data_IF_382569293536
#
_entry.id   IF_382569293536
#
_cell.length_a   1.000
_cell.length_b   1.000
_cell.length_c   1.000
_cell.angle_alpha   90.00
_cell.angle_beta   90.00
_cell.angle_gamma   90.00
#
_symmetry.space_group_name_H-M   'P 1'
#
loop_
_entity.id
_entity.type
_entity.pdbx_description
1 polymer ?
#
# COMPACT_ATOMS: atom_id res chain seq x y z
N UNK A 1 11.36 -20.52 -15.32
CA UNK A 1 11.08 -19.29 -15.87
C UNK A 1 10.66 -18.47 -15.00
N UNK A 2 11.75 -17.71 -13.67
CA UNK A 2 11.37 -16.92 -13.08
C UNK A 2 11.28 -15.18 -13.24
N UNK A 3 12.02 -14.97 -14.52
CA UNK A 3 12.42 -13.60 -14.60
C UNK A 3 11.28 -12.48 -15.26
N UNK A 4 10.04 -13.64 -16.16
CA UNK A 4 9.00 -13.23 -16.82
C UNK A 4 8.09 -12.69 -15.65
N UNK A 5 8.10 -13.45 -14.41
CA UNK A 5 7.18 -13.38 -13.32
C UNK A 5 7.42 -12.06 -12.60
N UNK A 6 8.51 -11.66 -12.85
CA UNK A 6 9.20 -10.91 -12.11
C UNK A 6 8.87 -9.36 -12.65
N UNK A 7 8.77 -9.43 -13.92
CA UNK A 7 8.89 -8.15 -15.01
C UNK A 7 7.16 -8.13 -15.12
N UNK A 8 6.43 -8.90 -15.14
CA UNK A 8 5.11 -8.99 -14.98
C UNK A 8 4.66 -8.16 -13.52
N UNK A 9 5.12 -8.48 -12.64
CA UNK A 9 4.55 -7.70 -11.14
C UNK A 9 4.71 -6.26 -10.75
N UNK A 10 6.19 -5.93 -12.16
CA UNK A 10 6.96 -4.41 -12.13
C UNK A 10 6.20 -3.92 -12.79
N UNK A 11 5.37 -4.19 -14.20
CA UNK A 11 4.38 -3.45 -14.56
C UNK A 11 3.54 -3.45 -14.54
N UNK A 12 2.58 -4.26 -13.37
CA UNK A 12 1.67 -4.44 -12.39
C UNK A 12 1.72 -3.20 -11.63
N UNK A 13 3.15 -2.97 -11.07
CA UNK A 13 2.92 -2.13 -9.97
C UNK A 13 3.21 -0.65 -10.58
N UNK A 14 3.69 -0.31 -11.87
CA UNK A 14 3.90 0.88 -12.66
C UNK A 14 2.86 1.06 -13.15
N UNK A 15 1.72 0.23 -13.56
CA UNK A 15 0.62 0.45 -14.25
C UNK A 15 -0.32 1.08 -13.17
N UNK A 16 -0.24 0.60 -11.79
CA UNK A 16 -1.09 0.59 -10.65
C UNK A 16 -0.56 2.48 -10.18
N UNK A 17 0.75 2.74 -10.17
CA UNK A 17 1.41 3.52 -9.89
C UNK A 17 0.66 5.09 -11.13
N UNK A 18 0.73 4.55 -12.37
CA UNK A 18 0.00 5.94 -13.59
C UNK A 18 -1.13 5.86 -13.45
N UNK A 19 -2.30 4.73 -12.84
CA UNK A 19 -3.83 5.09 -12.72
C UNK A 19 -3.95 5.83 -11.20
N UNK A 20 -2.98 6.12 -10.14
CA UNK A 20 -3.04 6.38 -9.40
C UNK A 20 -3.72 7.84 -8.96
N UNK A 21 -3.53 8.77 -9.98
CA UNK A 21 -3.92 10.11 -9.66
C UNK A 21 -5.64 10.02 -10.92
N UNK A 22 -6.07 9.57 -11.23
CA UNK A 22 -7.36 8.72 -11.90
C UNK A 22 -7.91 8.34 -10.49
N UNK A 23 -7.45 7.21 -9.80
CA UNK A 23 -8.02 6.66 -8.97
C UNK A 23 -8.46 7.69 -7.58
N UNK A 24 -7.40 8.87 -7.51
CA UNK A 24 -7.15 9.99 -6.78
C UNK A 24 -8.62 10.74 -6.57
N UNK A 25 -8.68 10.95 -8.26
CA UNK A 25 -9.57 11.91 -8.78
C UNK A 25 -11.42 10.97 -8.50
N UNK A 26 -11.46 9.91 -9.15
CA UNK A 26 -12.87 9.08 -8.91
C UNK A 26 -13.16 9.12 -7.18
N UNK A 27 -11.82 9.09 -6.41
CA UNK A 27 -12.02 9.34 -4.63
C UNK A 27 -12.47 10.40 -4.35
N UNK A 28 -12.52 11.75 -4.89
CA UNK A 28 -13.16 12.62 -4.84
C UNK A 28 -13.88 12.95 -4.94
N UNK A 29 -14.97 11.86 -6.12
CA UNK A 29 -16.64 12.11 -5.81
C UNK A 29 -17.10 11.07 -5.32
N UNK A 30 -16.76 9.89 -4.78
CA UNK A 30 -16.98 8.47 -3.98
C UNK A 30 -16.84 9.27 -2.83
N UNK A 31 -18.30 8.34 -2.35
CA UNK A 31 -18.96 8.28 -0.94
C UNK A 31 -17.67 7.40 0.30
N UNK A 32 -17.60 8.16 1.25
CA UNK A 32 -16.59 7.39 2.41
C UNK A 32 -16.76 5.66 2.12
N UNK A 33 -18.02 5.51 2.41
CA UNK A 33 -18.75 4.01 2.15
C UNK A 33 -18.39 2.95 0.92
N UNK A 34 -18.08 3.92 -0.13
CA UNK A 34 -17.89 3.13 -1.46
C UNK A 34 -16.20 2.74 -1.43
N UNK A 35 -14.95 4.12 -0.68
CA UNK A 35 -14.21 4.00 -0.93
C UNK A 35 -13.72 2.77 0.31
N UNK A 36 -14.35 2.71 1.45
CA UNK A 36 -14.19 1.75 2.93
C UNK A 36 -14.98 0.49 1.88
N UNK A 37 -15.96 -0.04 1.30
CA UNK A 37 -16.01 -0.95 0.35
C UNK A 37 -14.86 -1.46 -0.54
N UNK A 38 -14.52 -0.79 -1.55
CA UNK A 38 -13.52 -0.90 -2.32
C UNK A 38 -11.85 -1.07 -1.52
N UNK A 39 -12.17 -0.89 -0.30
CA UNK A 39 -10.91 -1.34 0.34
C UNK A 39 -11.26 -2.65 0.88
N UNK A 40 -12.37 -3.25 1.43
CA UNK A 40 -12.52 -4.61 1.83
C UNK A 40 -12.20 -5.47 1.32
N UNK A 41 -12.98 -5.20 -0.60
CA UNK A 41 -12.98 -6.06 -1.84
C UNK A 41 -11.40 -6.26 -2.39
N UNK A 42 -10.91 -5.15 -2.36
CA UNK A 42 -9.40 -4.94 -2.82
C UNK A 42 -8.65 -6.64 -1.33
N UNK A 43 -8.99 -5.71 -0.35
CA UNK A 43 -8.40 -7.06 0.76
C UNK A 43 -8.40 -8.75 0.16
N UNK A 44 -10.22 -8.94 -0.14
CA UNK A 44 -10.34 -10.17 0.35
C UNK A 44 -10.02 -10.55 -1.25
N UNK A 45 -9.78 -10.03 -2.56
CA UNK A 45 -9.39 -10.54 -3.68
C UNK A 45 -7.54 -10.57 -3.55
N UNK A 46 -7.37 -9.74 -3.07
CA UNK A 46 -5.67 -9.95 -2.86
C UNK A 46 -4.42 -10.59 -1.69
N UNK A 47 -5.74 -10.82 -0.62
CA UNK A 47 -5.17 -11.61 0.24
C UNK A 47 -5.98 -13.10 0.92
N UNK A 48 -7.24 -12.58 0.18
CA UNK A 48 -8.45 -13.67 0.48
C UNK A 48 -8.30 -14.00 1.80
N UNK A 49 -8.59 -12.91 2.64
CA UNK A 49 -8.64 -12.64 3.75
C UNK A 49 -9.40 -11.07 4.47
N UNK A 50 -10.88 -10.87 4.97
CA UNK A 50 -11.38 -9.84 5.51
C UNK A 50 -10.68 -8.63 5.86
N UNK A 51 -10.52 -7.62 5.54
CA UNK A 51 -10.15 -6.46 6.04
C UNK A 51 -10.29 -5.97 7.68
N UNK A 52 -11.65 -5.90 7.97
CA UNK A 52 -11.52 -5.80 9.07
C UNK A 52 -11.22 -6.61 9.88
N UNK A 53 -11.44 -7.49 9.85
CA UNK A 53 -10.79 -8.75 10.70
C UNK A 53 -9.07 -8.95 10.79
N UNK A 54 -8.25 -7.98 9.50
CA UNK A 54 -6.83 -8.18 10.18
C UNK A 54 -6.65 -6.77 10.46
N UNK A 55 -7.52 -5.78 10.45
CA UNK A 55 -6.87 -4.37 10.98
C UNK A 55 -7.72 -4.61 12.76
N UNK A 56 -8.22 -5.84 13.39
CA UNK A 56 -8.27 -6.02 14.94
C UNK A 56 -7.31 -6.77 15.88
N UNK A 57 -6.09 -7.24 14.44
CA UNK A 57 -5.46 -7.80 14.83
C UNK A 57 -4.05 -6.95 14.98
N UNK A 58 -3.18 -6.88 15.95
CA UNK A 58 -1.92 -6.05 16.40
C UNK A 58 -0.88 -6.50 14.99
N UNK A 59 -0.04 -5.44 14.24
CA UNK A 59 0.56 -5.46 13.30
C UNK A 59 2.02 -7.04 12.99
N UNK A 60 2.12 -7.16 14.54
CA UNK A 60 3.23 -8.09 14.27
C UNK A 60 2.39 -9.54 14.27
N UNK A 61 1.48 -9.79 14.69
CA UNK A 61 0.13 -10.72 14.60
C UNK A 61 -0.03 -11.30 13.39
N UNK A 62 -0.32 -10.27 12.31
CA UNK A 62 -1.15 -10.16 11.32
C UNK A 62 0.04 -10.62 10.06
N UNK A 63 1.41 -10.25 10.66
CA UNK A 63 2.62 -10.44 9.36
C UNK A 63 3.09 -11.62 9.85
N UNK A 64 2.93 -12.47 10.68
CA UNK A 64 2.82 -14.21 11.10
C UNK A 64 1.78 -14.88 10.42
N UNK A 65 0.80 -14.23 9.98
CA UNK A 65 0.11 -14.71 9.00
C UNK A 65 0.61 -14.96 7.60
N UNK A 66 1.56 -14.32 6.71
CA UNK A 66 1.58 -14.04 5.55
C UNK A 66 2.59 -14.71 5.21
N UNK A 67 2.86 -15.64 4.23
CA UNK A 67 3.78 -16.06 3.53
C UNK A 67 5.13 -15.54 2.73
N UNK A 68 4.45 -14.11 2.22
CA UNK A 68 5.03 -13.24 1.77
C UNK A 68 5.29 -12.23 2.31
N UNK A 69 6.56 -10.73 2.31
CA UNK A 69 6.78 -9.53 2.64
C UNK A 69 5.48 -8.79 1.58
N UNK A 70 5.07 -8.95 0.72
CA UNK A 70 4.21 -8.39 -0.88
C UNK A 70 2.75 -8.37 0.35
N UNK A 71 2.07 -9.91 0.91
CA UNK A 71 1.04 -9.65 1.34
C UNK A 71 1.19 -8.46 2.51
N UNK A 72 2.02 -8.17 3.83
CA UNK A 72 1.94 -7.17 4.36
C UNK A 72 2.26 -5.74 3.50
N UNK A 73 2.90 -5.43 2.75
CA UNK A 73 2.59 -4.12 2.06
C UNK A 73 1.58 -4.08 1.62
N UNK A 74 0.78 -5.00 0.85
CA UNK A 74 -0.37 -5.19 0.39
C UNK A 74 -1.52 -4.26 1.63
N UNK A 75 -1.29 -4.84 2.67
CA UNK A 75 -2.53 -4.77 3.71
C UNK A 75 -2.19 -2.94 3.94
N UNK A 76 -0.54 -3.09 4.96
CA UNK A 76 -0.02 -1.95 4.44
C UNK A 76 -0.40 -0.16 3.88
N UNK A 77 -0.85 -0.74 2.57
CA UNK A 77 -1.43 0.07 1.41
C UNK A 77 -2.69 0.51 1.72
N UNK A 78 -3.23 -0.57 1.98
CA UNK A 78 -4.65 -0.68 2.24
C UNK A 78 -5.43 0.28 3.24
N UNK A 79 -4.51 0.22 3.90
CA UNK A 79 -4.63 0.80 5.43
C UNK A 79 -4.63 2.23 5.34
N UNK A 80 -3.34 2.45 4.73
CA UNK A 80 -2.77 3.77 4.26
C UNK A 80 -3.77 4.66 3.25
N UNK A 81 -4.36 3.62 2.44
CA UNK A 81 -5.41 4.08 1.68
C UNK A 81 -7.19 4.59 2.63
N UNK A 82 -7.52 3.51 3.50
CA UNK A 82 -7.75 4.21 4.55
C UNK A 82 -8.12 5.56 5.14
N UNK A 83 -6.66 5.72 5.89
CA UNK A 83 -6.30 6.69 6.13
C UNK A 83 -6.38 7.72 5.87
N UNK A 84 -5.87 7.96 4.50
CA UNK A 84 -6.42 9.61 3.56
C UNK A 84 -7.79 9.34 3.43
N UNK A 85 -8.56 8.50 3.31
CA UNK A 85 -10.21 8.45 3.18
C UNK A 85 -10.89 9.33 4.11
N UNK A 86 -10.31 9.09 5.66
CA UNK A 86 -10.77 9.08 6.99
C UNK A 86 -10.45 10.90 6.86
N UNK A 87 -9.21 10.86 6.74
CA UNK A 87 -8.52 12.33 6.58
C UNK A 87 -8.86 13.62 5.91
N UNK A 88 -9.56 13.00 5.20
CA UNK A 88 -10.54 13.83 3.93
C UNK A 88 -11.81 14.30 3.98
N UNK A 89 -12.36 13.02 5.10
CA UNK A 89 -13.53 13.41 6.44
C UNK A 89 -13.81 14.22 7.27
N UNK A 90 -12.18 14.56 7.48
CA UNK A 90 -11.73 15.23 9.17
C UNK A 90 -11.89 14.42 10.19
N UNK A 91 -12.07 12.97 10.15
CA UNK A 91 -11.35 12.19 11.03
C UNK A 91 -9.90 11.63 11.17
N UNK A 92 -9.45 12.96 11.42
CA UNK A 92 -7.93 12.62 11.99
C UNK A 92 -7.37 11.64 13.15
N UNK A 93 -8.29 11.53 13.56
CA UNK A 93 -7.88 10.14 15.18
C UNK A 93 -7.61 9.14 14.33
N UNK A 94 -8.54 8.87 13.58
CA UNK A 94 -8.75 7.93 13.02
C UNK A 94 -7.95 7.41 11.90
N UNK A 95 -7.67 8.35 11.15
CA UNK A 95 -6.25 8.25 10.12
C UNK A 95 -4.96 8.20 10.59
N UNK A 96 -4.95 8.76 12.12
CA UNK A 96 -3.71 8.92 12.68
C UNK A 96 -3.19 7.20 12.86
N UNK A 97 -4.49 6.69 13.52
CA UNK A 97 -4.35 5.18 14.33
C UNK A 97 -3.94 4.66 12.49
N UNK A 98 -4.42 4.49 11.69
CA UNK A 98 -4.55 3.84 10.58
C UNK A 98 -3.06 3.82 10.00
N UNK A 99 -2.86 4.96 9.54
CA UNK A 99 -1.52 6.03 9.43
C UNK A 99 0.08 4.81 10.26
N UNK A 100 -0.49 4.70 11.93
CA UNK A 100 0.59 4.22 12.34
C UNK A 100 0.98 2.54 12.44
N UNK A 101 -0.61 1.90 12.11
CA UNK A 101 -0.83 0.67 11.91
C UNK A 101 -0.33 0.03 10.75
N UNK A 102 -0.31 1.17 9.77
CA UNK A 102 0.19 0.83 8.10
C UNK A 102 1.45 0.85 8.59
N UNK A 103 2.53 1.93 8.95
CA UNK A 103 3.84 1.95 9.35
C UNK A 103 4.11 0.52 10.27
N UNK A 104 3.29 -0.03 11.41
CA UNK A 104 4.10 -1.27 12.24
C UNK A 104 3.99 -2.38 11.05
N UNK A 105 2.86 -2.27 9.89
CA UNK A 105 3.07 -3.11 9.40
C UNK A 105 3.99 -3.81 8.64
N UNK A 106 4.22 -2.24 8.13
CA UNK A 106 5.80 -2.37 7.24
C UNK A 106 7.04 -3.11 7.95
N UNK A 107 7.27 -2.20 9.04
CA UNK A 107 7.98 -2.41 10.15
C UNK A 107 8.40 -4.12 10.72
N UNK A 108 7.35 -4.73 11.22
CA UNK A 108 6.98 -5.93 11.41
C UNK A 108 7.22 -7.23 9.85
N UNK A 109 7.21 -6.64 9.05
CA UNK A 109 7.18 -7.21 7.18
C UNK A 109 8.79 -7.34 7.25
N UNK A 110 9.87 -5.91 7.74
CA UNK A 110 11.02 -5.54 7.26
C UNK A 110 11.36 -7.24 8.65
N UNK A 111 11.39 -6.95 9.90
CA UNK A 111 11.83 -8.19 10.68
C UNK A 111 11.81 -9.12 10.22
N UNK A 112 10.14 -9.73 9.84
CA UNK A 112 10.65 -10.99 9.39
C UNK A 112 11.18 -11.62 8.23
N UNK A 113 10.83 -10.66 7.62
CA UNK A 113 11.14 -11.78 6.07
C UNK A 113 12.31 -10.24 5.36
N UNK A 114 12.87 -9.79 5.96
CA UNK A 114 13.96 -8.70 5.82
C UNK A 114 13.38 -7.47 4.66
N UNK A 115 14.65 -6.94 4.58
CA UNK A 115 14.67 -5.77 3.59
C UNK A 115 14.82 -6.38 2.34
N UNK A 116 14.00 -6.73 1.09
CA UNK A 116 14.04 -7.12 -0.18
C UNK A 116 15.00 -6.28 -1.23
N UNK A 117 16.17 -6.74 -2.04
CA UNK A 117 16.79 -5.96 -2.89
C UNK A 117 16.33 -4.71 -3.85
N UNK A 118 15.15 -4.84 -3.57
CA UNK A 118 14.39 -3.85 -4.53
C UNK A 118 13.67 -2.20 -3.89
N UNK A 119 14.80 -2.13 -2.62
CA UNK A 119 15.04 -0.66 -1.88
C UNK A 119 15.15 -0.42 -3.07
N UNK A 120 16.26 -0.48 -3.83
CA UNK A 120 16.44 0.34 -5.18
C UNK A 120 15.54 0.95 -5.82
N UNK A 121 14.03 0.52 -5.66
CA UNK A 121 13.15 1.94 -6.48
C UNK A 121 13.40 3.39 -5.83
N UNK A 122 13.88 3.68 -4.85
CA UNK A 122 14.47 5.34 -4.52
C UNK A 122 15.80 5.28 -5.80
N UNK A 123 16.53 4.55 -5.38
CA UNK A 123 17.58 4.81 -6.52
C UNK A 123 17.38 4.78 -8.01
N UNK A 124 16.19 4.08 -8.98
CA UNK A 124 15.72 3.52 -10.08
C UNK A 124 14.49 5.17 -10.02
N UNK A 125 13.84 5.60 -9.03
CA UNK A 125 13.48 6.99 -9.64
C UNK A 125 14.57 7.99 -9.16
N UNK A 126 16.08 8.17 -8.60
CA UNK A 126 16.85 8.93 -8.70
C UNK A 126 17.33 9.06 -10.04
N UNK A 127 17.10 7.57 -10.99
CA UNK A 127 17.98 7.71 -12.36
C UNK A 127 16.59 8.15 -12.95
N UNK A 128 15.56 7.52 -13.04
CA UNK A 128 14.26 8.22 -13.68
C UNK A 128 13.50 9.87 -13.53
N UNK A 129 14.27 10.71 -12.76
CA UNK A 129 14.30 12.06 -12.47
C UNK A 129 14.64 12.72 -13.59
N UNK A 130 13.90 13.08 -14.86
CA UNK A 130 14.45 14.31 -15.47
C UNK A 130 15.82 15.09 -14.75
N UNK A 131 16.46 15.39 -15.32
CA UNK A 131 16.69 16.48 -14.92
C UNK A 131 16.40 17.89 -14.97
N UNK A 132 15.93 18.49 -13.87
CA UNK A 132 14.67 19.88 -14.15
C UNK A 132 16.00 20.43 -14.16
N UNK A 133 16.11 21.46 -15.35
CA UNK A 133 16.78 22.73 -16.03
C UNK A 133 16.65 23.63 -15.31
N UNK A 134 17.88 23.92 -14.59
CA UNK A 134 18.11 25.07 -13.63
C UNK A 134 17.33 25.04 -12.14
N UNK A 135 18.33 24.53 -11.16
CA UNK A 135 18.39 25.02 -10.22
C UNK A 135 20.36 24.45 -9.70
N UNK A 136 21.13 25.50 -9.74
CA UNK A 136 22.54 25.68 -9.82
C UNK A 136 23.04 24.93 -8.80
#
# INVERSE_FOLDING_TARGET
MPVLRYVFTLNAVRELGRMAPELARARAEASLDECLQGIREACTLSLGMEFDTLVRFDARSVVRLFAHAEQARILARLVDERARALAERGDFHAALEDTVYAGQLVACSRQRFGVPKDARAADALERELPELPGLR
#
